data_IF_101753756435
#
_entry.id   IF_101753756435
#
_cell.length_a   1.000
_cell.length_b   1.000
_cell.length_c   1.000
_cell.angle_alpha   90.00
_cell.angle_beta   90.00
_cell.angle_gamma   90.00
#
_symmetry.space_group_name_H-M   'P 1'
#
loop_
_entity.id
_entity.type
_entity.pdbx_description
1 polymer ?
#
# COMPACT_ATOMS: atom_id res chain seq x y z
N UNK A 1 3.83 3.49 -7.63
CA UNK A 1 3.69 2.75 -6.59
C UNK A 1 2.20 2.37 -5.92
N UNK A 2 2.27 2.08 -4.75
CA UNK A 2 1.01 2.02 -4.27
C UNK A 2 1.36 1.82 -2.80
N UNK A 3 0.24 2.33 -2.19
CA UNK A 3 0.28 2.50 -0.41
C UNK A 3 -1.22 1.83 0.39
N UNK A 4 -0.99 1.19 1.21
CA UNK A 4 -1.57 0.60 1.64
C UNK A 4 -1.78 1.20 3.34
N UNK A 5 -3.08 2.09 3.61
CA UNK A 5 -3.26 2.65 4.96
C UNK A 5 -4.66 2.48 5.39
N UNK A 6 -4.94 2.86 6.34
CA UNK A 6 -5.89 2.87 7.02
C UNK A 6 -6.75 4.23 6.58
N UNK A 7 -8.17 4.43 7.24
CA UNK A 7 -9.04 5.59 6.88
C UNK A 7 -9.11 6.19 7.71
N UNK A 8 -8.75 7.64 7.76
CA UNK A 8 -9.02 8.39 8.77
C UNK A 8 -9.92 9.75 8.25
N UNK A 9 -10.24 10.92 8.74
CA UNK A 9 -11.31 11.81 8.13
C UNK A 9 -10.63 13.00 7.36
N UNK A 10 -9.21 12.73 7.56
CA UNK A 10 -8.32 13.53 6.85
C UNK A 10 -7.97 12.75 5.48
N UNK A 11 -8.96 13.28 4.52
CA UNK A 11 -8.46 12.45 3.01
C UNK A 11 -6.72 11.96 3.04
N UNK A 12 -6.50 10.61 2.54
CA UNK A 12 -5.30 9.98 2.26
C UNK A 12 -3.96 10.74 3.34
N UNK A 13 -4.37 10.85 4.51
CA UNK A 13 -3.51 11.03 5.53
C UNK A 13 -3.58 9.75 6.82
N UNK A 14 -4.17 8.73 6.78
CA UNK A 14 -4.20 7.69 7.48
C UNK A 14 -3.13 6.88 7.46
N UNK A 15 -2.69 6.37 8.84
CA UNK A 15 -1.81 5.58 9.60
C UNK A 15 -1.16 4.30 8.61
N UNK A 16 0.05 4.26 7.33
CA UNK A 16 0.40 4.05 6.59
C UNK A 16 0.87 2.17 7.13
N UNK A 17 0.33 1.33 6.48
CA UNK A 17 0.25 0.18 6.95
C UNK A 17 1.14 -0.93 6.02
N UNK A 18 1.31 -0.34 4.42
CA UNK A 18 2.45 -1.03 3.62
C UNK A 18 2.68 -0.21 2.07
N UNK A 19 3.86 -0.08 1.87
CA UNK A 19 4.26 0.36 0.53
C UNK A 19 4.92 -0.37 -0.17
N UNK A 20 4.70 -0.22 -1.89
CA UNK A 20 5.82 -0.89 -2.69
C UNK A 20 6.04 0.04 -3.90
N UNK A 21 6.97 -0.18 -4.72
CA UNK A 21 7.43 0.04 -5.77
C UNK A 21 7.61 -0.47 -6.86
N UNK A 22 6.90 -0.45 -8.44
CA UNK A 22 7.24 -0.96 -9.01
C UNK A 22 8.28 -0.17 -10.34
N UNK A 23 8.88 -0.61 -10.52
CA UNK A 23 10.21 -0.04 -11.92
C UNK A 23 9.53 -0.21 -13.24
N UNK A 24 9.58 1.28 -13.62
CA UNK A 24 9.25 1.77 -15.04
C UNK A 24 10.09 2.00 -15.66
N UNK A 25 10.47 2.36 -16.80
CA UNK A 25 11.32 3.28 -17.71
C UNK A 25 10.68 3.65 -19.33
N UNK A 26 11.55 3.64 -19.84
CA UNK A 26 10.92 4.58 -21.30
C UNK A 26 10.43 3.29 -22.59
N UNK A 27 10.45 2.46 -22.42
CA UNK A 27 9.77 1.27 -23.02
C UNK A 27 8.13 1.12 -22.65
N UNK A 28 7.66 1.71 -21.71
CA UNK A 28 6.61 1.31 -21.26
C UNK A 28 5.44 2.42 -21.81
N UNK A 29 4.29 1.39 -22.41
CA UNK A 29 3.27 2.77 -22.67
C UNK A 29 2.22 3.15 -21.72
N UNK A 30 1.52 4.02 -21.89
CA UNK A 30 0.50 4.57 -21.06
C UNK A 30 -0.39 3.19 -20.18
N UNK A 31 -0.42 2.28 -21.00
CA UNK A 31 -1.47 0.81 -21.09
C UNK A 31 -0.94 -0.12 -19.66
N UNK A 32 0.98 0.18 -20.15
CA UNK A 32 1.37 -0.78 -19.14
C UNK A 32 1.18 -0.23 -18.13
N UNK A 33 1.99 1.08 -18.22
CA UNK A 33 1.70 1.80 -16.30
C UNK A 33 0.58 1.48 -15.75
N UNK A 34 -0.58 1.42 -16.59
CA UNK A 34 -1.81 1.70 -15.50
C UNK A 34 -2.29 0.29 -14.92
N UNK A 35 -1.79 -0.95 -16.09
CA UNK A 35 -1.32 -2.01 -15.82
C UNK A 35 -0.56 -2.30 -14.27
N UNK A 36 0.95 -2.08 -14.39
CA UNK A 36 1.62 -1.78 -13.60
C UNK A 36 1.01 -1.58 -12.04
N UNK A 37 0.21 -0.43 -12.20
CA UNK A 37 0.19 0.57 -10.77
C UNK A 37 -1.26 -0.66 -10.36
N UNK A 38 -2.22 -1.15 -10.94
CA UNK A 38 -3.09 -1.91 -10.64
C UNK A 38 -2.41 -3.49 -9.85
N UNK A 39 -1.37 -3.80 -10.26
CA UNK A 39 -0.62 -4.64 -9.93
C UNK A 39 -0.03 -4.44 -8.84
N UNK A 40 0.68 -3.14 -8.65
CA UNK A 40 0.70 -2.73 -6.91
C UNK A 40 0.11 -2.65 -6.25
N UNK A 41 -1.53 -2.00 -6.86
CA UNK A 41 -2.04 -1.91 -5.99
C UNK A 41 -2.81 -2.70 -5.49
N UNK A 42 -3.31 -3.81 -5.77
CA UNK A 42 -3.43 -5.40 -5.43
C UNK A 42 -2.46 -6.05 -4.40
N UNK A 43 -1.13 -5.87 -4.87
CA UNK A 43 -0.39 -6.66 -4.22
C UNK A 43 0.04 -6.06 -2.61
N UNK A 44 0.17 -4.73 -2.64
CA UNK A 44 0.12 -3.85 -0.99
C UNK A 44 -1.11 -3.81 -0.93
N UNK A 45 -2.25 -3.59 -1.24
CA UNK A 45 -3.20 -3.98 -0.03
C UNK A 45 -3.57 -5.89 -0.04
N UNK A 46 -3.25 -6.52 -0.38
CA UNK A 46 -3.40 -8.03 -0.06
C UNK A 46 -2.23 -8.08 1.11
N UNK A 47 -1.32 -7.19 1.52
CA UNK A 47 -0.35 -7.65 2.26
C UNK A 47 -0.56 -6.55 3.54
N UNK A 48 -1.29 -5.85 3.36
CA UNK A 48 -1.59 -4.83 4.60
C UNK A 48 -2.57 -5.01 5.04
N UNK A 49 -3.98 -5.87 4.28
CA UNK A 49 -4.81 -6.69 4.17
C UNK A 49 -4.75 -8.05 5.27
N UNK A 50 -3.38 -8.63 4.84
CA UNK A 50 -3.29 -9.98 5.86
C UNK A 50 -2.23 -9.67 7.18
N UNK A 51 -1.57 -8.64 7.06
CA UNK A 51 -1.41 -7.97 8.13
C UNK A 51 -2.20 -7.97 9.36
N UNK A 52 -3.28 -6.83 8.74
CA UNK A 52 -4.15 -6.92 10.07
C UNK A 52 -5.15 -8.03 9.98
N UNK A 53 -5.66 -8.96 9.54
CA UNK A 53 -6.32 -10.30 9.78
C UNK A 53 -5.23 -11.03 10.60
N UNK A 54 -4.15 -11.12 10.63
CA UNK A 54 -3.07 -12.10 11.54
C UNK A 54 -2.71 -10.94 13.10
N UNK A 55 -4.02 -10.20 13.37
CA UNK A 55 -3.32 -9.23 14.13
C UNK A 55 -1.62 -8.38 14.16
N UNK A 56 -1.53 -8.26 13.55
CA UNK A 56 0.43 -8.03 13.27
C UNK A 56 0.51 -6.07 13.14
N UNK A 57 -0.69 -5.75 13.32
CA UNK A 57 -0.62 -4.18 12.60
C UNK A 57 -0.92 -3.71 14.01
N UNK A 58 -0.05 -2.95 14.82
CA UNK A 58 -0.32 -1.95 16.27
C UNK A 58 -0.30 -0.37 15.46
N UNK A 59 -1.64 0.74 15.87
CA UNK A 59 -2.01 2.12 15.28
C UNK A 59 -1.25 2.69 16.40
N UNK A 60 -0.27 3.73 16.31
CA UNK A 60 0.37 4.77 17.18
C UNK A 60 0.43 6.02 17.07
N UNK A 61 -0.61 6.89 16.85
CA UNK A 61 -0.94 8.25 16.40
C UNK A 61 -1.07 7.73 14.57
N UNK A 62 -0.09 8.71 13.78
CA UNK A 62 -0.78 8.36 12.51
C UNK A 62 0.54 7.61 12.30
N UNK A 63 1.20 6.57 12.58
CA UNK A 63 1.87 5.24 12.17
C UNK A 63 1.04 4.10 12.56
N UNK A 64 1.94 3.38 12.04
CA UNK A 64 1.51 1.84 12.61
C UNK A 64 2.94 1.23 12.98
N UNK A 65 3.05 0.01 13.90
CA UNK A 65 4.18 -1.00 13.79
C UNK A 65 3.78 -2.47 13.62
N UNK A 66 4.18 -2.83 12.61
CA UNK A 66 4.00 -4.07 11.97
C UNK A 66 5.06 -5.35 12.31
N UNK A 67 4.36 -5.65 12.88
CA UNK A 67 5.24 -7.34 13.80
C UNK A 67 5.83 -8.19 12.38
N UNK A 68 6.38 -9.22 12.75
CA UNK A 68 7.32 -10.01 12.13
C UNK A 68 6.62 -11.20 12.50
#
# INVERSE_FOLDING_TARGET
GATCHYVTEDLDAGPIIEQDVIRIDHGHSVNDIMRLGRDAEKLVLARGLRWHLEDRVLVRGNKTLVFA
#
